data_IF_836875816712
#
_entry.id   IF_836875816712
#
_cell.length_a   1.000
_cell.length_b   1.000
_cell.length_c   1.000
_cell.angle_alpha   90.00
_cell.angle_beta   90.00
_cell.angle_gamma   90.00
#
_symmetry.space_group_name_H-M   'P 1'
#
loop_
_entity.id
_entity.type
_entity.pdbx_description
1 polymer ?
#
# COMPACT_ATOMS: atom_id res chain seq x y z
N UNK A 1 0.17 -44.14 -24.67
CA UNK A 1 -0.35 -43.26 -23.34
C UNK A 1 0.19 -41.89 -23.73
N UNK A 2 -0.44 -41.05 -23.53
CA UNK A 2 -0.79 -39.85 -23.45
C UNK A 2 -0.36 -38.91 -22.02
N UNK A 3 0.93 -38.14 -21.72
CA UNK A 3 1.02 -37.33 -20.84
C UNK A 3 0.72 -35.69 -21.19
N UNK A 4 -0.49 -35.41 -20.95
CA UNK A 4 -0.80 -33.86 -21.18
C UNK A 4 -0.26 -33.19 -20.07
N UNK A 5 0.95 -32.53 -20.53
CA UNK A 5 1.48 -31.03 -19.19
C UNK A 5 0.67 -30.46 -19.63
N UNK A 6 0.03 -30.17 -18.57
CA UNK A 6 -1.22 -29.15 -18.06
C UNK A 6 -0.30 -27.95 -17.80
N UNK A 7 -0.11 -26.64 -18.58
CA UNK A 7 0.69 -25.35 -18.08
C UNK A 7 -0.31 -24.64 -17.59
N UNK A 8 -0.50 -24.68 -16.47
CA UNK A 8 -1.38 -23.45 -15.74
C UNK A 8 -1.01 -21.64 -16.10
N UNK A 9 -2.13 -21.76 -17.29
CA UNK A 9 -1.70 -19.85 -18.04
C UNK A 9 -2.35 -19.27 -16.82
N UNK A 10 -1.43 -18.35 -16.61
CA UNK A 10 -1.88 -17.07 -15.73
C UNK A 10 -2.50 -16.25 -16.41
N UNK A 11 -3.90 -15.96 -15.79
CA UNK A 11 -4.95 -15.80 -16.46
C UNK A 11 -5.06 -13.83 -16.08
N UNK A 12 -4.02 -13.01 -17.19
CA UNK A 12 -4.20 -11.36 -16.96
C UNK A 12 -5.63 -11.36 -17.97
N UNK A 13 -6.39 -10.79 -16.51
CA UNK A 13 -7.75 -10.32 -16.93
C UNK A 13 -7.73 -8.91 -17.87
N UNK A 14 -7.54 -8.46 -19.06
CA UNK A 14 -7.82 -7.08 -19.39
C UNK A 14 -9.03 -7.01 -19.52
N UNK A 15 -9.79 -6.26 -19.16
CA UNK A 15 -11.20 -5.57 -19.26
C UNK A 15 -10.87 -4.18 -20.32
N UNK A 16 -11.82 -4.33 -21.42
CA UNK A 16 -11.71 -3.23 -22.07
C UNK A 16 -13.00 -2.25 -22.16
N UNK A 17 -13.02 -1.36 -21.68
CA UNK A 17 -14.13 -0.28 -21.70
C UNK A 17 -14.06 0.76 -22.75
N UNK A 18 -14.48 0.97 -23.81
CA UNK A 18 -14.52 1.63 -24.96
C UNK A 18 -15.91 2.63 -24.87
N UNK A 19 -15.61 3.93 -24.64
CA UNK A 19 -16.24 5.34 -24.54
C UNK A 19 -16.53 5.78 -23.61
N UNK A 20 -16.31 7.41 -23.72
CA UNK A 20 -15.96 8.70 -22.59
C UNK A 20 -14.65 7.96 -21.72
N UNK A 21 -13.58 7.44 -22.25
CA UNK A 21 -12.59 7.31 -21.60
C UNK A 21 -11.87 8.19 -20.36
N UNK A 22 -11.74 9.74 -20.77
CA UNK A 22 -11.38 10.45 -19.71
C UNK A 22 -11.70 10.77 -18.31
N UNK A 23 -13.28 10.63 -18.72
CA UNK A 23 -13.92 10.80 -17.21
C UNK A 23 -14.53 9.52 -16.41
N UNK A 24 -14.56 8.21 -17.41
CA UNK A 24 -14.75 7.17 -17.17
C UNK A 24 -13.39 6.54 -16.14
N UNK A 25 -12.04 7.03 -16.57
CA UNK A 25 -11.00 6.33 -15.81
C UNK A 25 -10.65 7.46 -14.75
N UNK A 26 -10.91 8.64 -14.95
CA UNK A 26 -10.62 9.90 -14.02
C UNK A 26 -12.03 9.19 -12.44
N UNK A 27 -12.90 8.44 -12.99
CA UNK A 27 -14.06 7.89 -12.03
C UNK A 27 -13.73 6.55 -11.15
N UNK A 28 -13.01 5.77 -12.13
CA UNK A 28 -12.32 4.41 -11.53
C UNK A 28 -11.07 4.70 -10.88
N UNK A 29 -10.21 5.86 -11.31
CA UNK A 29 -8.97 5.53 -10.33
C UNK A 29 -9.62 5.88 -9.03
N UNK A 30 -10.07 7.43 -9.39
CA UNK A 30 -10.56 8.07 -7.92
C UNK A 30 -11.59 7.27 -7.08
N UNK A 31 -12.23 6.30 -7.57
CA UNK A 31 -13.34 5.50 -6.55
C UNK A 31 -12.04 4.19 -5.88
N UNK A 32 -10.96 3.89 -6.85
CA UNK A 32 -9.72 3.02 -6.35
C UNK A 32 -9.05 3.47 -5.55
N UNK A 33 -8.86 4.96 -5.63
CA UNK A 33 -7.83 5.10 -4.62
C UNK A 33 -8.92 5.73 -3.55
N UNK A 34 -10.07 5.93 -2.90
CA UNK A 34 -11.12 6.21 -2.34
C UNK A 34 -11.13 4.67 -1.55
N UNK A 35 -11.22 3.48 -2.01
CA UNK A 35 -11.54 2.38 -1.31
C UNK A 35 -9.98 2.16 -0.78
N UNK A 36 -9.14 2.30 -1.36
CA UNK A 36 -7.53 2.61 -0.68
C UNK A 36 -7.39 3.27 0.83
N UNK A 37 -8.10 4.84 0.52
CA UNK A 37 -8.39 5.38 1.80
C UNK A 37 -9.05 4.45 2.74
N UNK A 38 -10.09 3.64 2.31
CA UNK A 38 -11.34 3.69 3.35
C UNK A 38 -10.41 1.84 4.38
N UNK A 39 -9.81 1.87 3.25
CA UNK A 39 -9.13 0.15 4.07
C UNK A 39 -7.75 0.98 4.28
N UNK A 40 -7.19 2.03 4.49
CA UNK A 40 -5.97 2.51 5.17
C UNK A 40 -4.81 1.67 4.18
N UNK A 41 -5.12 1.37 2.84
CA UNK A 41 -3.82 1.21 2.07
C UNK A 41 -2.63 1.57 1.94
N UNK A 42 -1.44 1.18 1.97
CA UNK A 42 -0.46 2.04 1.40
C UNK A 42 0.33 2.77 0.66
N UNK A 43 -0.58 2.25 -0.37
CA UNK A 43 -0.10 2.70 -1.75
C UNK A 43 -1.72 3.15 -2.47
N UNK A 44 -1.22 4.41 -3.16
CA UNK A 44 -2.30 4.92 -4.30
C UNK A 44 -1.89 4.49 -5.73
N UNK A 45 -3.06 4.41 -6.36
CA UNK A 45 -2.77 4.30 -7.87
C UNK A 45 -2.14 5.71 -8.17
N UNK A 46 -1.33 5.54 -9.25
CA UNK A 46 -0.95 6.78 -10.01
C UNK A 46 -0.70 6.57 -11.05
N UNK A 47 -1.03 7.85 -12.00
CA UNK A 47 -0.52 7.81 -13.82
C UNK A 47 1.13 7.83 -13.48
N UNK A 48 2.11 6.76 -14.51
CA UNK A 48 2.87 6.49 -14.62
C UNK A 48 3.68 6.56 -16.21
N UNK A 49 3.08 6.38 -16.86
CA UNK A 49 3.04 6.71 -18.11
C UNK A 49 1.33 6.97 -19.10
N UNK A 50 1.93 7.92 -19.80
CA UNK A 50 0.83 8.32 -20.82
C UNK A 50 1.15 8.11 -22.23
N UNK A 51 0.18 7.83 -23.33
CA UNK A 51 0.37 7.74 -24.67
C UNK A 51 -0.25 8.04 -25.63
N UNK A 52 -0.37 8.46 -26.93
CA UNK A 52 -1.87 8.35 -27.71
C UNK A 52 -2.36 7.54 -27.62
N UNK A 53 -1.91 5.92 -27.29
CA UNK A 53 -3.11 4.93 -27.77
C UNK A 53 -3.48 4.08 -25.69
N UNK A 54 -2.87 4.77 -25.02
CA UNK A 54 -3.15 4.56 -23.46
C UNK A 54 -2.61 5.27 -22.52
N UNK A 55 -3.41 5.00 -21.22
CA UNK A 55 -2.97 5.84 -20.21
C UNK A 55 -2.56 4.49 -19.22
N UNK A 56 -1.42 4.66 -18.69
CA UNK A 56 -0.87 3.67 -17.37
C UNK A 56 -0.43 4.27 -16.20
N UNK A 57 -1.25 3.28 -15.30
CA UNK A 57 -1.72 3.61 -13.84
C UNK A 57 -1.22 2.45 -12.65
N UNK A 58 -0.40 2.88 -11.77
CA UNK A 58 0.09 1.51 -10.67
C UNK A 58 0.01 2.11 -9.34
N UNK A 59 -0.05 1.18 -8.31
CA UNK A 59 -0.63 1.58 -7.18
C UNK A 59 1.34 1.72 -6.37
N UNK A 60 1.68 2.32 -6.44
CA UNK A 60 3.22 2.44 -6.28
C UNK A 60 3.60 4.06 -5.59
N UNK A 61 2.32 5.12 -5.31
CA UNK A 61 2.27 6.39 -4.21
C UNK A 61 2.69 6.00 -3.20
N UNK A 62 3.35 5.75 -1.97
CA UNK A 62 3.30 5.76 -0.79
C UNK A 62 2.49 6.99 -0.48
N UNK A 63 1.07 6.82 0.04
CA UNK A 63 0.63 7.67 1.26
C UNK A 63 1.25 8.48 2.19
N UNK A 64 1.00 9.74 2.42
CA UNK A 64 0.97 10.50 3.57
C UNK A 64 2.31 11.66 3.19
N UNK A 65 3.03 12.10 4.02
CA UNK A 65 4.00 12.84 4.11
C UNK A 65 4.87 12.58 5.30
N UNK A 66 6.33 12.54 4.61
CA UNK A 66 7.79 12.37 5.58
C UNK A 66 7.04 13.06 7.30
N UNK A 67 7.30 12.67 8.04
CA UNK A 67 6.96 13.08 9.23
C UNK A 67 7.40 12.46 9.94
N UNK A 68 6.58 13.09 11.52
CA UNK A 68 7.34 12.62 12.80
C UNK A 68 6.34 11.93 13.63
N UNK A 69 6.38 10.28 13.33
CA UNK A 69 5.72 9.62 14.05
C UNK A 69 4.79 10.06 15.68
N UNK A 70 3.02 9.65 15.70
CA UNK A 70 2.97 10.27 17.47
C UNK A 70 3.50 8.76 18.05
N UNK A 71 4.08 7.62 17.62
CA UNK A 71 4.38 6.86 18.29
C UNK A 71 6.02 7.32 19.43
N UNK A 72 5.43 7.76 20.15
CA UNK A 72 6.87 8.47 20.66
C UNK A 72 7.33 7.42 22.46
N UNK A 73 6.51 6.33 22.39
CA UNK A 73 6.66 5.35 23.34
C UNK A 73 7.47 3.86 23.13
N UNK A 74 8.88 4.01 23.67
CA UNK A 74 9.47 2.99 23.11
C UNK A 74 8.63 1.23 23.89
N UNK A 75 7.63 1.50 24.57
CA UNK A 75 6.75 0.15 24.46
C UNK A 75 6.11 -0.33 23.24
N UNK A 76 5.39 0.97 22.79
CA UNK A 76 4.13 1.37 21.74
C UNK A 76 5.20 0.77 20.33
N UNK A 77 6.20 1.33 20.05
CA UNK A 77 7.23 1.24 18.97
C UNK A 77 7.71 -0.55 18.94
N UNK A 78 8.12 -1.19 20.56
CA UNK A 78 8.64 -2.05 20.77
C UNK A 78 7.64 -3.52 19.75
N UNK A 79 6.27 -2.96 20.39
CA UNK A 79 5.04 -3.82 20.04
C UNK A 79 4.95 -4.00 18.59
N UNK A 80 4.53 -2.76 18.22
CA UNK A 80 4.63 -2.44 16.24
C UNK A 80 5.68 -3.61 15.42
N UNK A 81 7.18 -3.03 16.02
CA UNK A 81 7.93 -3.45 15.10
C UNK A 81 8.23 -5.20 15.13
N UNK A 82 7.88 -5.93 16.94
CA UNK A 82 7.22 -6.99 16.79
C UNK A 82 6.33 -7.92 16.11
N UNK A 83 5.14 -6.90 15.81
CA UNK A 83 4.24 -7.44 15.19
C UNK A 83 4.37 -7.67 13.27
N UNK A 84 5.45 -6.68 13.08
CA UNK A 84 5.98 -6.52 12.19
C UNK A 84 7.37 -7.33 11.47
N UNK A 85 7.88 -7.44 12.60
CA UNK A 85 8.99 -8.83 12.31
C UNK A 85 7.68 -10.22 12.21
N UNK A 86 7.22 -10.58 13.33
CA UNK A 86 6.59 -11.51 12.95
C UNK A 86 5.58 -11.72 11.59
N UNK A 87 5.18 -11.08 10.94
CA UNK A 87 4.33 -10.33 9.80
C UNK A 87 5.20 -11.11 8.62
N UNK A 88 6.54 -9.70 8.74
CA UNK A 88 7.34 -9.85 7.28
C UNK A 88 8.76 -9.88 7.57
N UNK A 89 9.32 -10.19 8.41
CA UNK A 89 10.92 -10.53 8.98
C UNK A 89 11.59 -9.27 8.69
N UNK A 90 10.74 -8.01 9.10
CA UNK A 90 11.67 -6.96 9.55
C UNK A 90 11.73 -6.28 10.25
N UNK A 91 13.18 -5.57 10.85
CA UNK A 91 13.92 -5.05 11.79
C UNK A 91 13.69 -3.73 11.94
N UNK A 92 14.20 -2.93 12.71
CA UNK A 92 14.21 -1.53 13.27
C UNK A 92 15.16 -0.44 12.38
N UNK A 93 16.38 -2.12 12.08
CA UNK A 93 17.21 -1.23 10.46
C UNK A 93 16.81 -1.56 9.23
N UNK A 94 15.51 -1.66 8.94
CA UNK A 94 15.24 -2.22 7.65
C UNK A 94 14.14 -1.01 7.55
N UNK A 95 13.83 0.17 8.94
CA UNK A 95 12.85 1.04 8.26
C UNK A 95 13.54 2.55 8.32
N UNK A 96 13.17 2.80 6.92
CA UNK A 96 13.65 3.69 5.78
C UNK A 96 13.02 5.09 6.52
N UNK A 97 11.75 5.00 6.81
CA UNK A 97 11.10 5.79 6.72
C UNK A 97 9.52 6.09 7.32
N UNK A 98 9.05 7.30 8.00
CA UNK A 98 7.61 6.91 8.73
C UNK A 98 7.17 8.11 7.98
N UNK A 99 5.82 7.62 7.78
CA UNK A 99 4.76 8.92 6.55
C UNK A 99 3.32 9.22 7.40
N UNK A 100 3.34 10.33 7.83
CA UNK A 100 2.10 10.62 8.36
C UNK A 100 0.98 10.96 7.39
N UNK A 101 0.14 10.22 7.78
CA UNK A 101 -0.99 10.33 6.90
C UNK A 101 -2.63 10.54 7.44
N UNK A 102 -2.65 10.47 8.68
CA UNK A 102 -3.70 11.71 9.78
C UNK A 102 -3.37 11.08 11.22
N UNK A 103 -3.27 12.12 12.13
CA UNK A 103 -2.86 12.49 13.38
C UNK A 103 -4.34 12.98 13.84
N UNK A 104 -5.37 12.16 14.16
CA UNK A 104 -6.38 12.79 14.75
C UNK A 104 -7.17 12.02 16.08
N UNK A 105 -7.16 12.81 17.03
CA UNK A 105 -7.81 12.12 18.54
C UNK A 105 -8.87 11.77 18.24
N UNK A 106 -9.42 10.44 18.34
CA UNK A 106 -8.37 8.94 19.19
C UNK A 106 -7.57 7.99 17.85
N UNK A 107 -7.99 8.90 16.64
CA UNK A 107 -7.41 7.88 15.50
C UNK A 107 -5.84 8.77 14.74
N UNK A 108 -5.00 7.50 14.66
CA UNK A 108 -3.95 7.99 14.04
C UNK A 108 -3.74 6.40 12.84
N UNK A 109 -2.89 7.09 11.48
CA UNK A 109 -2.85 6.54 10.61
C UNK A 109 -1.59 7.05 10.01
N UNK A 110 -0.01 6.50 9.74
CA UNK A 110 1.05 6.26 9.71
C UNK A 110 1.40 4.99 8.80
N UNK A 111 1.92 5.58 7.47
CA UNK A 111 2.57 4.39 6.61
C UNK A 111 4.30 4.63 7.57
N UNK A 112 4.73 2.94 7.38
CA UNK A 112 6.13 2.77 7.53
C UNK A 112 6.76 2.19 6.54
N UNK A 113 8.26 2.59 5.94
CA UNK A 113 8.48 2.31 4.43
C UNK A 113 9.69 1.36 5.18
N UNK A 114 10.02 0.29 4.43
CA UNK A 114 11.06 -0.71 4.77
C UNK A 114 11.76 -0.83 3.79
N UNK A 115 13.34 -1.11 3.62
CA UNK A 115 13.77 -1.98 2.78
C UNK A 115 13.41 -3.07 2.39
N UNK A 116 13.63 -3.55 1.19
CA UNK A 116 13.15 -4.76 0.93
C UNK A 116 13.39 -5.70 -0.84
N UNK A 117 14.75 -6.06 -0.63
CA UNK A 117 15.15 -6.79 -1.74
C UNK A 117 14.14 -7.39 -2.87
N UNK A 118 13.22 -8.41 -1.99
CA UNK A 118 12.14 -9.17 -2.21
C UNK A 118 10.82 -8.55 -3.03
N UNK A 119 10.61 -7.11 -2.70
CA UNK A 119 9.85 -6.32 -3.32
C UNK A 119 9.72 -6.22 -4.90
N UNK A 120 8.77 -6.05 -5.65
CA UNK A 120 8.34 -5.63 -6.89
C UNK A 120 8.93 -4.25 -7.35
N UNK A 121 8.62 -2.89 -6.31
CA UNK A 121 8.94 -1.58 -6.07
C UNK A 121 10.35 -1.46 -6.82
N UNK A 122 10.33 -0.34 -7.19
CA UNK A 122 11.36 0.47 -8.42
C UNK A 122 12.36 0.65 -7.12
N UNK A 123 11.99 1.21 -6.35
CA UNK A 123 13.36 1.32 -4.54
C UNK A 123 13.48 -0.08 -3.86
N UNK A 124 12.96 -1.09 -4.68
CA UNK A 124 13.37 -2.02 -3.12
C UNK A 124 12.72 -2.03 -1.65
N UNK A 125 11.79 -1.36 -1.74
CA UNK A 125 10.91 -0.72 -0.29
C UNK A 125 9.82 -1.79 -0.23
N UNK A 126 9.44 -2.06 1.17
CA UNK A 126 8.02 -2.16 1.08
C UNK A 126 7.09 -1.35 2.13
N UNK A 127 6.00 -0.36 1.91
CA UNK A 127 5.32 0.21 3.14
C UNK A 127 3.82 -0.70 3.97
N UNK A 128 4.36 -0.57 4.61
CA UNK A 128 2.96 -0.87 6.15
C UNK A 128 2.22 0.23 6.22
N UNK A 129 0.87 -0.11 6.60
CA UNK A 129 -0.13 0.60 6.84
C UNK A 129 -0.04 0.47 8.65
N UNK A 130 -0.34 1.35 9.60
CA UNK A 130 -0.12 1.32 10.78
C UNK A 130 -1.05 1.79 11.26
N UNK A 131 -2.28 1.44 11.54
CA UNK A 131 -3.50 2.31 12.46
C UNK A 131 -3.46 2.03 13.72
N UNK A 132 -3.85 3.16 14.46
CA UNK A 132 -3.71 3.23 15.70
C UNK A 132 -4.81 4.08 16.48
N UNK A 133 -5.00 3.43 17.64
CA UNK A 133 -6.53 3.69 17.99
C UNK A 133 -5.87 4.07 19.67
N UNK A 134 -6.20 5.14 19.68
CA UNK A 134 -5.75 5.70 21.66
C UNK A 134 -7.28 5.52 22.74
N UNK A 135 -6.78 4.42 23.56
CA UNK A 135 -8.07 3.98 24.57
C UNK A 135 -8.35 5.13 25.06
N UNK A 136 -9.38 5.07 25.91
CA UNK A 136 -9.73 6.14 26.44
C UNK A 136 -8.99 6.15 28.04
N UNK A 137 -9.53 7.50 28.52
CA UNK A 137 -8.34 7.82 29.75
C UNK A 137 -7.14 7.29 29.53
N UNK A 138 -6.25 7.55 28.43
CA UNK A 138 -5.02 6.74 28.12
C UNK A 138 -4.46 5.54 28.74
N UNK A 139 -5.44 4.55 28.80
CA UNK A 139 -5.27 3.32 28.46
C UNK A 139 -4.14 2.44 28.00
N UNK A 140 -3.81 3.50 27.10
CA UNK A 140 -2.67 2.73 25.86
C UNK A 140 -3.30 2.92 24.20
N UNK A 141 -2.71 2.58 23.42
CA UNK A 141 -3.09 2.34 22.00
C UNK A 141 -2.92 1.14 21.29
N UNK A 142 -4.12 0.69 21.08
CA UNK A 142 -4.66 -0.71 19.75
C UNK A 142 -3.89 -0.13 18.80
N UNK A 143 -2.94 -1.19 17.81
CA UNK A 143 -2.85 -0.98 16.43
C UNK A 143 -3.06 -2.54 15.87
N UNK A 144 -3.24 -1.64 14.27
CA UNK A 144 -3.32 -3.21 13.16
C UNK A 144 -2.21 -2.48 12.15
N UNK A 145 -1.72 -3.45 11.30
CA UNK A 145 -0.51 -3.74 10.27
C UNK A 145 -1.47 -4.16 9.22
N UNK A 146 -1.46 -3.03 8.24
CA UNK A 146 -2.15 -3.11 6.76
C UNK A 146 -0.98 -2.89 5.84
N UNK A 147 -1.39 -4.02 4.82
CA UNK A 147 -0.48 -4.10 3.86
C UNK A 147 0.53 -5.46 3.64
N UNK A 148 1.24 -5.62 2.38
CA UNK A 148 1.61 -7.06 2.04
C UNK A 148 2.86 -6.90 2.42
N UNK A 149 3.81 -8.00 2.96
CA UNK A 149 5.11 -8.19 2.56
C UNK A 149 5.15 -9.90 1.61
N UNK A 150 6.40 -9.46 0.53
CA UNK A 150 6.82 -8.48 -0.03
C UNK A 150 5.73 -7.44 -0.71
N UNK A 151 6.25 -6.46 -1.41
CA UNK A 151 5.26 -5.34 -1.74
C UNK A 151 5.01 -5.64 -3.51
N UNK A 152 4.12 -5.91 -3.66
CA UNK A 152 3.78 -6.06 -5.16
C UNK A 152 2.54 -4.78 -5.74
N UNK A 153 3.02 -4.23 -6.51
CA UNK A 153 2.40 -3.21 -7.42
C UNK A 153 1.68 -3.80 -8.15
N UNK A 154 -0.19 -3.25 -8.34
CA UNK A 154 -1.04 -3.73 -9.16
C UNK A 154 -0.83 -2.45 -10.22
N UNK A 155 -1.27 -2.59 -11.29
CA UNK A 155 -1.29 -2.36 -12.74
C UNK A 155 -2.36 -1.58 -13.68
N UNK A 156 -2.76 -0.97 -14.14
CA UNK A 156 -4.35 -0.71 -14.96
C UNK A 156 -3.34 -0.08 -16.12
N UNK A 157 -4.42 -0.03 -17.75
CA UNK A 157 -3.90 0.12 -18.45
C UNK A 157 -5.69 0.63 -18.92
N UNK A 158 -6.05 1.99 -19.42
CA UNK A 158 -7.02 2.43 -19.77
C UNK A 158 -6.98 2.86 -21.59
N UNK A 159 -7.10 2.12 -22.34
CA UNK A 159 -6.96 2.38 -23.63
C UNK A 159 -7.91 3.54 -24.19
N UNK A 160 -7.07 4.38 -25.00
CA UNK A 160 -7.90 5.90 -25.64
C UNK A 160 -8.43 5.68 -26.50
#
# INVERSE_FOLDING_TARGET
MKNVIFNMGLLCMITFFTGCSNSLQNTAISSMNKKIENTNQPYEFVKYKDTNRASYYSNTKIRGEKGKSIVSSEVLFNDIMRNIYLKCDYTEFDLVEKRVVLHDNPYFYEVWVFRDEKSKTKDKTTALGINMKQLQNGRGTDFSIIGNCPAIPKSFVFTK
#
